data_IF_172389876619
#
_entry.id   IF_172389876619
#
_cell.length_a   1.000
_cell.length_b   1.000
_cell.length_c   1.000
_cell.angle_alpha   90.00
_cell.angle_beta   90.00
_cell.angle_gamma   90.00
#
_symmetry.space_group_name_H-M   'P 1'
#
loop_
_entity.id
_entity.type
_entity.pdbx_description
1 polymer ?
#
# COMPACT_ATOMS: atom_id res chain seq x y z
N UNK A 1 31.19 0.23 -27.13
CA UNK A 1 30.08 -0.23 -25.82
C UNK A 1 28.54 -0.58 -26.56
N UNK A 2 28.28 -2.01 -25.99
CA UNK A 2 27.45 -2.81 -26.52
C UNK A 2 26.13 -1.82 -26.28
N UNK A 3 25.14 -1.93 -27.27
CA UNK A 3 24.03 -1.25 -27.55
C UNK A 3 22.87 -2.08 -26.00
N UNK A 4 22.88 -3.38 -26.34
CA UNK A 4 21.87 -4.45 -25.35
C UNK A 4 22.42 -3.79 -23.84
N UNK A 5 23.48 -3.73 -23.61
CA UNK A 5 24.01 -3.53 -21.76
C UNK A 5 22.81 -1.95 -22.18
N UNK A 6 23.09 -1.01 -22.74
CA UNK A 6 22.42 -0.15 -22.59
C UNK A 6 21.11 0.04 -22.75
N UNK A 7 20.19 -0.56 -23.18
CA UNK A 7 18.69 -0.96 -23.30
C UNK A 7 18.21 -1.62 -21.71
N UNK A 8 19.20 -2.67 -21.35
CA UNK A 8 18.98 -2.94 -20.38
C UNK A 8 19.20 -2.45 -18.90
N UNK A 9 20.23 -1.32 -19.06
CA UNK A 9 19.95 -0.08 -17.64
C UNK A 9 18.53 0.90 -17.71
N UNK A 10 18.70 0.80 -19.16
CA UNK A 10 17.55 1.93 -19.65
C UNK A 10 15.71 1.15 -19.22
N UNK A 11 15.65 -0.41 -19.17
CA UNK A 11 14.81 -0.81 -19.12
C UNK A 11 14.42 -1.11 -17.36
N UNK A 12 15.93 -1.45 -16.88
CA UNK A 12 15.91 -1.31 -14.98
C UNK A 12 15.45 0.14 -14.62
N UNK A 13 15.65 1.54 -15.35
CA UNK A 13 14.97 3.01 -14.83
C UNK A 13 13.72 2.64 -14.72
N UNK A 14 13.62 2.23 -16.02
CA UNK A 14 12.15 2.57 -16.21
C UNK A 14 10.78 1.66 -15.61
N UNK A 15 11.25 0.36 -15.02
CA UNK A 15 10.55 -0.27 -13.86
C UNK A 15 10.87 0.15 -12.80
N UNK A 16 11.71 1.18 -12.36
CA UNK A 16 11.98 1.78 -11.19
C UNK A 16 10.84 2.97 -11.22
N UNK A 17 10.85 3.37 -12.34
CA UNK A 17 9.99 4.94 -12.30
C UNK A 17 8.45 4.06 -12.33
N UNK A 18 7.99 3.57 -12.84
CA UNK A 18 6.80 2.68 -13.00
C UNK A 18 6.71 2.28 -11.30
N UNK A 19 7.43 2.04 -10.28
CA UNK A 19 7.46 1.45 -9.14
C UNK A 19 7.60 2.31 -8.33
N UNK A 20 8.10 3.70 -8.64
CA UNK A 20 7.73 5.08 -8.00
C UNK A 20 6.03 5.74 -8.20
N UNK A 21 6.02 5.59 -9.18
CA UNK A 21 4.59 5.77 -9.82
C UNK A 21 3.30 4.70 -8.99
N UNK A 22 3.32 3.66 -9.18
CA UNK A 22 2.52 3.10 -8.27
C UNK A 22 2.75 3.65 -6.49
N UNK A 23 3.92 3.81 -6.30
CA UNK A 23 4.10 4.24 -5.15
C UNK A 23 3.28 5.54 -4.61
N UNK A 24 3.25 6.07 -5.56
CA UNK A 24 2.14 7.59 -5.20
C UNK A 24 1.12 7.28 -5.52
N UNK A 25 0.94 6.13 -6.18
CA UNK A 25 -0.82 5.84 -6.22
C UNK A 25 -1.44 5.39 -5.09
N UNK A 26 -0.60 4.73 -4.79
CA UNK A 26 -0.61 3.90 -3.20
C UNK A 26 -0.92 5.35 -1.97
N UNK A 27 0.24 6.41 -2.11
CA UNK A 27 -0.17 7.72 -1.15
C UNK A 27 -1.30 8.13 -1.31
N UNK A 28 -1.83 8.35 -2.98
CA UNK A 28 -3.08 8.87 -3.29
C UNK A 28 -4.44 7.98 -2.54
N UNK A 29 -4.26 6.88 -2.90
CA UNK A 29 -5.44 5.62 -2.42
C UNK A 29 -5.22 5.05 -0.79
N UNK A 30 -4.60 5.86 0.33
CA UNK A 30 -4.41 5.10 1.44
C UNK A 30 -6.06 4.73 2.24
N UNK A 31 -6.98 5.78 1.65
CA UNK A 31 -8.08 4.74 1.72
C UNK A 31 -9.27 3.99 2.00
N UNK A 32 -8.63 3.49 0.16
CA UNK A 32 -9.35 2.89 -0.68
C UNK A 32 -8.32 1.19 -0.30
N UNK A 33 -8.77 0.28 0.72
CA UNK A 33 -8.68 -0.73 0.84
C UNK A 33 -8.79 -2.09 -0.46
N UNK A 34 -9.44 -1.78 -1.28
CA UNK A 34 -9.64 -2.47 -2.42
C UNK A 34 -8.79 -2.00 -3.26
N UNK A 35 -8.70 -0.87 -3.80
CA UNK A 35 -7.61 -0.29 -4.86
C UNK A 35 -6.13 -0.57 -4.63
N UNK A 36 -5.95 -0.51 -3.37
CA UNK A 36 -4.63 -0.67 -2.49
C UNK A 36 -4.01 -1.80 -2.55
N UNK A 37 -4.76 -3.14 -2.44
CA UNK A 37 -4.59 -4.42 -2.88
C UNK A 37 -4.27 -4.67 -4.01
N UNK A 38 -5.15 -4.02 -5.23
CA UNK A 38 -4.72 -4.35 -6.72
C UNK A 38 -2.82 -3.63 -7.31
N UNK A 39 -2.96 -2.04 -6.32
CA UNK A 39 -1.75 -1.51 -6.65
C UNK A 39 -0.45 -2.40 -6.04
N UNK A 40 -0.44 -2.55 -4.84
CA UNK A 40 0.13 -3.59 -4.18
C UNK A 40 0.51 -5.04 -5.23
N UNK A 41 -0.08 -5.66 -5.58
CA UNK A 41 0.37 -6.67 -6.66
C UNK A 41 1.06 -6.02 -7.56
N UNK A 42 0.32 -5.04 -8.46
CA UNK A 42 1.11 -4.55 -9.51
C UNK A 42 2.59 -4.44 -9.24
N UNK A 43 3.19 -3.84 -8.10
CA UNK A 43 4.29 -3.48 -7.78
C UNK A 43 5.09 -4.88 -7.52
N UNK A 44 4.45 -6.07 -6.71
CA UNK A 44 5.18 -6.78 -6.71
C UNK A 44 5.75 -7.76 -7.92
N UNK A 45 4.65 -7.49 -9.16
CA UNK A 45 5.06 -8.26 -10.08
C UNK A 45 6.15 -7.05 -10.85
N UNK A 46 6.58 -5.96 -10.55
CA UNK A 46 7.33 -5.07 -11.01
C UNK A 46 8.62 -5.50 -10.52
N UNK A 47 8.53 -6.18 -9.06
CA UNK A 47 9.78 -6.70 -8.67
C UNK A 47 10.15 -7.47 -8.96
N UNK A 48 9.41 -8.56 -9.25
CA UNK A 48 9.38 -10.25 -9.91
C UNK A 48 10.13 -9.62 -11.55
N UNK A 49 9.73 -8.84 -12.03
CA UNK A 49 10.34 -8.30 -13.40
C UNK A 49 11.80 -8.06 -13.44
N UNK A 50 11.71 -6.54 -12.21
CA UNK A 50 13.31 -5.79 -11.59
C UNK A 50 14.06 -7.53 -11.52
N UNK A 51 13.83 -8.37 -11.02
CA UNK A 51 14.64 -9.58 -10.15
C UNK A 51 15.21 -10.46 -11.69
N UNK A 52 14.26 -10.90 -12.47
CA UNK A 52 14.27 -11.58 -13.87
C UNK A 52 15.45 -10.74 -14.53
N UNK A 53 15.14 -9.61 -14.55
CA UNK A 53 16.02 -8.60 -15.41
C UNK A 53 17.74 -8.86 -14.55
N UNK A 54 17.50 -8.54 -13.27
CA UNK A 54 19.13 -8.96 -12.55
C UNK A 54 19.48 -10.03 -12.49
N UNK A 55 18.84 -10.86 -12.86
CA UNK A 55 19.32 -12.31 -13.32
C UNK A 55 20.04 -12.57 -14.26
N UNK A 56 19.16 -12.19 -15.69
CA UNK A 56 20.10 -11.80 -16.93
C UNK A 56 20.98 -10.97 -16.97
N UNK A 57 21.40 -9.74 -16.03
CA UNK A 57 22.70 -8.79 -16.08
C UNK A 57 23.51 -10.07 -15.09
N UNK A 58 23.37 -10.64 -14.33
CA UNK A 58 24.98 -11.81 -13.65
C UNK A 58 25.11 -12.76 -14.42
N UNK A 59 24.33 -13.18 -15.70
CA UNK A 59 24.94 -14.04 -16.60
C UNK A 59 25.86 -13.30 -17.56
N UNK A 60 25.93 -11.59 -18.30
CA UNK A 60 26.49 -11.06 -18.72
C UNK A 60 28.44 -10.93 -17.74
N UNK A 61 29.18 -11.44 -18.39
CA UNK A 61 30.32 -10.99 -18.07
C UNK A 61 30.79 -10.21 -18.55
N UNK A 62 30.32 -8.87 -17.79
CA UNK A 62 31.17 -7.89 -18.27
C UNK A 62 30.95 -6.52 -17.52
N UNK A 63 32.30 -5.82 -17.27
CA UNK A 63 32.13 -5.04 -15.85
C UNK A 63 31.36 -3.65 -16.25
N UNK A 64 31.09 -3.03 -17.19
CA UNK A 64 30.29 -2.49 -17.31
C UNK A 64 29.28 -1.95 -17.73
N UNK A 65 27.89 -2.44 -17.32
CA UNK A 65 26.73 -2.54 -18.08
C UNK A 65 25.73 -1.14 -18.67
N UNK A 66 26.09 -0.70 -17.27
CA UNK A 66 25.14 0.85 -17.08
C UNK A 66 26.36 1.90 -16.86
N UNK A 67 26.55 2.89 -17.61
CA UNK A 67 27.24 4.24 -17.61
C UNK A 67 27.24 5.08 -16.12
N UNK A 68 27.91 5.90 -15.53
CA UNK A 68 27.75 6.77 -14.08
C UNK A 68 27.06 7.27 -14.11
N UNK A 69 26.43 7.85 -14.83
CA UNK A 69 24.86 8.77 -15.05
C UNK A 69 23.61 7.96 -14.49
N UNK A 70 23.16 7.23 -15.61
CA UNK A 70 22.39 5.98 -15.12
C UNK A 70 22.72 5.40 -13.51
N UNK A 71 23.59 5.04 -13.51
CA UNK A 71 23.87 4.18 -12.07
C UNK A 71 24.08 5.34 -10.81
N UNK A 72 23.73 6.31 -11.73
CA UNK A 72 23.27 7.75 -10.11
C UNK A 72 22.13 8.08 -10.33
N UNK A 73 21.35 7.71 -11.44
CA UNK A 73 19.73 7.92 -11.62
C UNK A 73 19.25 6.63 -11.02
N UNK A 74 20.10 5.15 -10.94
CA UNK A 74 19.24 4.13 -10.74
C UNK A 74 19.00 4.36 -8.92
N UNK A 75 20.14 4.85 -8.14
CA UNK A 75 20.82 5.09 -6.92
C UNK A 75 19.93 5.84 -6.42
N UNK A 76 19.63 7.19 -6.54
CA UNK A 76 18.30 8.09 -6.88
C UNK A 76 17.24 7.67 -6.44
N UNK A 77 16.50 6.83 -7.81
CA UNK A 77 15.40 6.44 -7.70
C UNK A 77 15.17 4.90 -6.56
N UNK A 78 16.11 4.46 -6.30
CA UNK A 78 16.44 3.55 -5.25
C UNK A 78 16.25 4.25 -3.84
N UNK A 79 16.72 5.14 -3.54
CA UNK A 79 16.50 6.08 -2.41
C UNK A 79 14.63 6.73 -2.16
N UNK A 80 14.69 7.02 -3.58
CA UNK A 80 13.42 7.79 -3.16
C UNK A 80 12.09 6.84 -2.94
N UNK A 81 11.99 5.02 -3.29
CA UNK A 81 11.84 3.95 -3.06
C UNK A 81 11.42 4.01 -1.61
N UNK A 82 12.87 3.88 -1.02
CA UNK A 82 12.93 3.30 -0.24
C UNK A 82 12.02 4.34 1.31
N UNK A 83 12.44 6.03 1.06
CA UNK A 83 11.96 6.72 1.38
C UNK A 83 10.28 6.71 1.30
N UNK A 84 9.66 6.76 0.44
CA UNK A 84 8.28 6.64 0.14
C UNK A 84 7.74 5.18 0.39
N UNK A 85 8.25 4.10 0.40
CA UNK A 85 7.72 2.84 1.25
C UNK A 85 7.64 3.05 2.88
N UNK A 86 8.60 3.61 3.50
CA UNK A 86 8.53 4.15 4.55
C UNK A 86 7.03 4.93 5.35
N UNK A 87 7.37 6.19 4.41
CA UNK A 87 5.96 6.97 4.41
C UNK A 87 4.25 6.26 4.27
N UNK A 88 4.51 4.93 2.88
CA UNK A 88 3.69 4.60 2.67
C UNK A 88 2.88 3.53 4.35
N UNK A 89 4.04 2.87 4.45
CA UNK A 89 4.12 1.94 5.51
C UNK A 89 3.66 2.71 6.82
N UNK A 90 4.11 4.09 7.14
CA UNK A 90 3.51 4.78 8.43
C UNK A 90 2.21 5.63 7.97
N UNK A 91 1.76 5.78 6.66
CA UNK A 91 0.33 6.02 6.46
C UNK A 91 -0.57 4.64 6.74
N UNK A 92 -0.64 3.85 6.19
CA UNK A 92 -1.38 2.29 6.07
C UNK A 92 -1.34 2.19 8.07
N UNK A 93 -0.43 2.11 8.99
CA UNK A 93 -0.61 2.00 10.16
C UNK A 93 -1.47 3.02 10.57
N UNK A 94 -1.12 4.34 10.30
CA UNK A 94 -2.02 5.19 10.83
C UNK A 94 -3.53 5.08 10.46
N UNK A 95 -3.93 4.72 9.61
CA UNK A 95 -5.26 4.39 8.49
C UNK A 95 -5.77 3.13 9.64
N UNK A 96 -4.71 1.98 9.42
CA UNK A 96 -5.54 0.79 10.41
C UNK A 96 -5.38 1.20 11.81
N UNK A 97 -4.50 1.85 12.56
CA UNK A 97 -5.50 2.50 14.20
C UNK A 97 -6.72 3.56 13.82
N UNK A 98 -6.98 4.08 12.83
CA UNK A 98 -8.03 5.26 12.85
C UNK A 98 -9.31 4.46 12.79
N UNK A 99 -9.18 3.62 11.86
CA UNK A 99 -10.15 2.16 11.54
C UNK A 99 -10.39 1.36 12.62
N UNK A 100 -9.69 1.16 13.96
CA UNK A 100 -9.40 0.07 14.97
C UNK A 100 -10.64 1.25 15.93
N UNK A 101 -9.92 1.94 16.03
CA UNK A 101 -10.61 3.15 16.98
C UNK A 101 -12.09 3.49 16.49
N UNK A 102 -12.31 3.77 15.39
CA UNK A 102 -13.56 4.22 14.50
C UNK A 102 -14.72 3.13 15.40
N UNK A 103 -13.90 1.69 14.65
CA UNK A 103 -14.81 0.65 15.00
C UNK A 103 -14.98 0.00 16.86
N UNK A 104 -14.20 0.52 17.98
CA UNK A 104 -14.84 0.63 18.73
C UNK A 104 -15.17 1.63 19.43
N UNK A 105 -15.49 2.90 19.10
CA UNK A 105 -16.58 3.69 19.15
C UNK A 105 -17.60 3.44 19.06
N UNK A 106 -18.13 3.14 17.55
CA UNK A 106 -19.06 2.54 16.93
C UNK A 106 -19.74 1.20 17.81
N UNK A 107 -18.84 -0.22 18.32
CA UNK A 107 -19.06 -0.43 19.32
C UNK A 107 -19.93 -0.19 20.64
N UNK A 108 -18.89 0.97 21.24
CA UNK A 108 -19.35 1.51 22.65
C UNK A 108 -20.93 2.06 22.19
N UNK A 109 -21.14 3.00 20.79
CA UNK A 109 -22.34 4.11 20.72
C UNK A 109 -23.70 2.73 20.50
N UNK A 110 -22.88 1.72 19.70
CA UNK A 110 -24.18 0.60 20.09
C UNK A 110 -24.48 -0.38 21.51
N UNK A 111 -23.67 -0.32 22.72
CA UNK A 111 -24.01 -0.37 23.54
C UNK A 111 -24.85 0.78 24.32
N UNK A 112 -24.60 1.69 24.29
CA UNK A 112 -25.25 2.48 24.96
C UNK A 112 -26.86 3.05 23.99
N UNK A 113 -26.66 2.66 22.70
CA UNK A 113 -28.45 2.30 22.50
C UNK A 113 -28.77 1.05 22.56
N UNK A 114 -28.09 0.08 23.14
CA UNK A 114 -28.66 -1.37 23.46
C UNK A 114 -29.24 -1.28 25.14
N UNK A 115 -28.52 -0.28 25.64
CA UNK A 115 -28.83 0.13 27.27
C UNK A 115 -29.95 1.21 27.09
N UNK A 116 -30.06 2.11 26.40
CA UNK A 116 -31.51 2.85 25.87
C UNK A 116 -32.26 2.04 25.15
N UNK A 117 -32.47 1.03 24.75
CA UNK A 117 -33.26 0.22 24.26
C UNK A 117 -33.62 -0.59 25.40
N UNK A 118 -32.81 -0.93 25.96
CA UNK A 118 -33.33 -1.62 27.16
C UNK A 118 -33.78 -1.05 28.30
N UNK A 119 -33.59 0.25 28.87
CA UNK A 119 -33.95 1.40 29.43
C UNK A 119 -35.52 2.23 28.63
N UNK A 120 -35.79 1.65 27.70
CA UNK A 120 -37.51 1.74 27.09
C UNK A 120 -38.00 0.55 28.17
N UNK A 121 -39.32 0.98 28.71
CA UNK A 121 -40.51 0.49 29.04
C UNK A 121 -40.92 -0.05 27.75
N UNK A 122 -40.75 -1.57 27.17
CA UNK A 122 -42.11 -2.11 26.12
C UNK A 122 -42.84 -1.69 27.34
N UNK A 123 -43.72 -0.49 26.95
CA UNK A 123 -45.34 -0.26 27.16
C UNK A 123 -46.21 -1.32 26.57
N UNK A 124 -45.70 -2.37 27.39
CA UNK A 124 -46.91 -3.99 26.99
C UNK A 124 -48.08 -3.58 27.97
N UNK A 125 -49.06 -3.43 27.82
CA UNK A 125 -50.39 -4.03 28.49
C UNK A 125 -50.15 -4.23 30.03
N UNK A 126 -50.45 -2.96 30.52
CA UNK A 126 -50.72 -3.22 32.18
C UNK A 126 -51.67 -2.12 31.91
N UNK A 127 -53.25 -2.89 31.23
CA UNK A 127 -54.75 -2.68 31.75
C UNK A 127 -55.47 -3.66 31.00
N UNK A 128 -55.87 -4.74 31.86
CA UNK A 128 -56.70 -4.86 33.27
C UNK A 128 -57.02 -6.01 33.64
N UNK A 129 -56.40 -6.39 34.70
CA UNK A 129 -56.71 -7.19 35.33
C UNK A 129 -57.23 -7.27 37.00
N UNK A 130 -58.20 -6.51 37.08
CA UNK A 130 -58.85 -6.50 38.62
C UNK A 130 -60.23 -5.74 38.23
N UNK A 131 -60.93 -6.56 38.28
CA UNK A 131 -62.32 -7.15 38.97
C UNK A 131 -63.15 -7.85 38.71
#
# INVERSE_FOLDING_TARGET
>A
MNAHSHELCQEKVLILKEYVTKGEEILSSIEDWENLATILEERDQLLLRLKNMEDQFTGLKGNQICTIEEKGLIDSLIKLIIDMDQNCIQLIKAEQQKTLQDLKKNQQNQKVADYEISLTPSYGTFLDAKK
#
